data_IF_817920844779
#
_entry.id   IF_817920844779
#
_cell.length_a   1.000
_cell.length_b   1.000
_cell.length_c   1.000
_cell.angle_alpha   90.00
_cell.angle_beta   90.00
_cell.angle_gamma   90.00
#
_symmetry.space_group_name_H-M   'P 1'
#
loop_
_entity.id
_entity.type
_entity.pdbx_description
1 polymer ?
#
# COMPACT_ATOMS: atom_id res chain seq x y z
N UNK A 1 -9.29 7.52 -1.95
CA UNK A 1 -9.08 6.53 -1.82
C UNK A 1 -7.41 5.32 -1.83
N UNK A 2 -7.22 4.92 -0.99
CA UNK A 2 -6.51 4.16 -0.76
C UNK A 2 -5.60 3.57 -1.64
N UNK A 3 -5.94 2.97 -2.75
CA UNK A 3 -5.41 2.58 -4.01
C UNK A 3 -4.58 3.98 -4.45
N UNK A 4 -5.48 5.18 -4.77
CA UNK A 4 -4.97 6.19 -5.75
C UNK A 4 -3.64 6.60 -4.63
N UNK A 5 -4.04 6.86 -3.52
CA UNK A 5 -2.54 7.39 -2.64
C UNK A 5 -1.54 6.60 -2.56
N UNK A 6 -1.47 5.02 -2.26
CA UNK A 6 -0.75 4.16 -2.91
C UNK A 6 -0.24 3.93 -4.41
N UNK A 7 -0.87 4.10 -5.34
CA UNK A 7 -0.70 4.35 -6.45
C UNK A 7 0.88 6.10 -6.48
N UNK A 8 0.40 6.60 -5.72
CA UNK A 8 0.82 8.15 -6.22
C UNK A 8 1.80 8.08 -5.09
N UNK A 9 2.08 7.62 -4.06
CA UNK A 9 3.44 7.42 -3.09
C UNK A 9 4.03 6.86 -3.45
N UNK A 10 3.21 5.53 -4.46
CA UNK A 10 4.56 4.70 -5.05
C UNK A 10 5.65 5.36 -6.04
N UNK A 11 4.70 5.70 -6.71
CA UNK A 11 5.41 6.67 -8.04
C UNK A 11 6.26 7.90 -7.84
N UNK A 12 5.87 8.71 -6.01
CA UNK A 12 6.59 9.23 -5.73
C UNK A 12 8.22 8.79 -4.88
N UNK A 13 8.20 7.54 -5.04
CA UNK A 13 9.48 6.71 -4.67
C UNK A 13 9.74 6.41 -5.54
N UNK A 14 9.74 6.10 -6.83
CA UNK A 14 10.03 5.04 -7.61
C UNK A 14 10.26 3.84 -7.26
N UNK A 15 8.81 3.33 -6.24
CA UNK A 15 9.05 1.67 -6.14
C UNK A 15 7.71 1.02 -7.27
N UNK A 16 8.07 -0.02 -7.74
CA UNK A 16 7.63 -1.04 -8.56
C UNK A 16 6.52 -2.08 -7.50
N UNK A 17 5.50 -2.29 -8.03
CA UNK A 17 4.45 -3.55 -7.14
C UNK A 17 5.56 -4.31 -6.50
N UNK A 18 6.55 -4.99 -7.69
CA UNK A 18 7.19 -5.78 -6.94
C UNK A 18 8.27 -5.71 -5.77
N UNK A 19 8.00 -4.42 -6.02
CA UNK A 19 9.38 -4.33 -4.96
C UNK A 19 8.66 -3.85 -3.40
N UNK A 20 7.12 -3.19 -3.69
CA UNK A 20 6.48 -3.14 -2.55
C UNK A 20 6.23 -4.60 -1.94
N UNK A 21 5.94 -5.72 -2.91
CA UNK A 21 5.39 -6.80 -2.37
C UNK A 21 6.39 -7.27 -1.90
N UNK A 22 7.66 -7.00 -2.12
CA UNK A 22 8.73 -7.68 -1.36
C UNK A 22 9.27 -7.08 0.33
N UNK A 23 8.45 -5.80 -0.15
CA UNK A 23 8.69 -5.15 1.41
C UNK A 23 7.75 -5.49 2.30
N UNK A 24 6.46 -5.59 1.54
CA UNK A 24 5.54 -6.01 2.69
C UNK A 24 5.26 -7.46 2.43
N UNK A 25 6.62 -8.48 2.07
CA UNK A 25 6.70 -9.95 2.38
C UNK A 25 5.55 -10.68 1.69
N UNK A 26 4.85 -10.23 0.53
CA UNK A 26 3.49 -10.82 -0.25
C UNK A 26 3.23 -10.59 -1.15
N UNK A 27 2.45 -11.56 -2.08
CA UNK A 27 2.72 -11.65 -3.45
C UNK A 27 2.60 -10.32 -4.59
N UNK A 28 3.13 -10.46 -5.53
CA UNK A 28 2.62 -9.25 -6.23
C UNK A 28 1.72 -8.93 -6.90
N UNK A 29 0.92 -10.26 -6.72
CA UNK A 29 -0.45 -9.79 -7.38
C UNK A 29 -2.09 -9.74 -6.02
N UNK A 30 -1.20 -9.76 -5.44
CA UNK A 30 -1.68 -9.11 -3.91
C UNK A 30 -1.57 -7.96 -4.07
N UNK A 31 -0.61 -7.52 -4.15
CA UNK A 31 -0.28 -5.72 -4.51
C UNK A 31 -1.04 -5.33 -5.72
N UNK A 32 -1.47 -6.02 -6.65
CA UNK A 32 -2.11 -6.03 -7.78
C UNK A 32 -3.64 -5.64 -7.55
N UNK A 33 -3.87 -6.34 -6.95
CA UNK A 33 -5.11 -6.62 -6.61
C UNK A 33 -5.58 -5.12 -5.20
N UNK A 34 -4.58 -5.36 -4.49
CA UNK A 34 -4.98 -3.68 -3.94
C UNK A 34 -5.14 -2.69 -4.32
N UNK A 35 -4.65 -2.32 -5.67
CA UNK A 35 -4.43 -1.46 -6.55
C UNK A 35 -5.27 -1.06 -7.41
N UNK A 36 -6.02 -2.37 -7.43
CA UNK A 36 -7.33 -2.19 -8.55
C UNK A 36 -8.73 -2.20 -7.62
N UNK A 37 -8.28 -1.67 -6.35
CA UNK A 37 -9.70 -2.08 -5.31
C UNK A 37 -10.31 -3.53 -5.58
N UNK A 38 -9.77 -4.17 -5.38
CA UNK A 38 -10.24 -5.70 -5.76
C UNK A 38 -10.36 -6.18 -4.16
N UNK A 39 -9.33 -5.24 -3.38
CA UNK A 39 -9.34 -6.33 -2.24
C UNK A 39 -9.87 -5.46 -1.00
N UNK A 40 -10.38 -6.44 -0.46
CA UNK A 40 -10.61 -5.74 1.28
C UNK A 40 -10.00 -5.98 2.22
N UNK A 41 -9.04 -4.57 2.55
CA UNK A 41 -7.92 -4.40 4.10
C UNK A 41 -8.68 -4.33 5.09
N UNK A 42 -7.66 -5.45 5.52
CA UNK A 42 -7.32 -5.27 6.95
C UNK A 42 -7.08 -4.29 8.04
N UNK A 43 -6.94 -3.72 8.89
CA UNK A 43 -6.15 -2.81 9.51
C UNK A 43 -4.76 -3.08 9.55
N UNK A 44 -4.76 -4.53 9.92
CA UNK A 44 -3.46 -4.77 9.89
C UNK A 44 -2.07 -4.78 8.48
N UNK A 45 -2.97 -4.88 7.45
CA UNK A 45 -3.07 -4.71 5.87
C UNK A 45 -2.65 -3.09 5.94
N UNK A 46 -3.80 -2.30 6.16
CA UNK A 46 -3.33 -1.08 5.94
C UNK A 46 -2.16 -0.76 6.96
N UNK A 47 -2.00 -1.10 8.16
CA UNK A 47 -0.77 -0.47 8.71
C UNK A 47 0.38 -0.99 7.96
N UNK A 48 0.61 -2.40 7.14
CA UNK A 48 1.66 -2.84 6.77
C UNK A 48 1.91 -1.55 5.83
N UNK A 49 0.81 -1.43 4.55
CA UNK A 49 1.08 -0.48 4.05
C UNK A 49 1.49 0.87 3.83
N UNK A 50 0.87 1.14 5.41
CA UNK A 50 1.83 2.72 5.98
C UNK A 50 2.84 2.76 5.99
N UNK A 51 3.49 1.84 6.70
CA UNK A 51 4.76 1.77 7.06
C UNK A 51 5.97 1.26 5.76
N UNK A 52 5.20 0.64 4.53
CA UNK A 52 5.76 0.34 3.58
C UNK A 52 6.29 1.77 2.47
N UNK A 53 5.20 2.52 3.21
CA UNK A 53 5.04 3.52 2.00
C UNK A 53 4.95 4.90 2.65
N UNK A 54 5.42 5.07 3.76
CA UNK A 54 5.78 6.09 4.96
C UNK A 54 4.72 7.02 4.68
N UNK A 55 3.30 6.42 4.50
CA UNK A 55 2.14 7.73 4.50
C UNK A 55 1.29 6.57 6.04
N UNK A 56 -0.03 7.67 5.80
CA UNK A 56 -1.04 7.55 7.02
C UNK A 56 -2.23 7.70 6.61
N UNK A 57 -2.76 6.43 6.70
CA UNK A 57 -4.32 6.78 6.03
C UNK A 57 -5.04 6.16 7.22
N UNK A 58 -4.64 5.99 8.34
CA UNK A 58 -5.30 5.72 9.65
C UNK A 58 -4.62 7.01 10.87
N UNK A 59 -3.94 8.45 10.05
CA UNK A 59 -3.95 9.30 11.01
C UNK A 59 -4.68 9.82 11.86
N UNK A 60 -4.53 10.22 13.23
CA UNK A 60 -5.23 11.10 13.93
C UNK A 60 -4.60 11.86 13.77
N UNK A 61 -5.37 13.13 13.62
CA UNK A 61 -4.87 14.27 13.30
C UNK A 61 -4.48 14.61 14.98
N UNK A 62 -3.10 15.32 15.55
CA UNK A 62 -2.89 15.76 17.08
C UNK A 62 -2.94 16.86 17.20
#
# INVERSE_FOLDING_TARGET
MIANAMSARMKELGMTQKMLAEKMNCTQQYISKILKGRENLSLEAISKIENSLYIHFLQMDE
#
